data_IF_068119652102
#
_entry.id   IF_068119652102
#
_cell.length_a   1.000
_cell.length_b   1.000
_cell.length_c   1.000
_cell.angle_alpha   90.00
_cell.angle_beta   90.00
_cell.angle_gamma   90.00
#
_symmetry.space_group_name_H-M   'P 1'
#
loop_
_entity.id
_entity.type
_entity.pdbx_description
1 polymer ?
#
# COMPACT_ATOMS: atom_id res chain seq x y z
N UNK A 1 -17.18 -9.02 2.32
CA UNK A 1 -16.50 -9.23 3.31
C UNK A 1 -16.06 -10.84 3.91
N UNK A 2 -15.45 -11.56 3.39
CA UNK A 2 -15.20 -13.19 3.37
C UNK A 2 -14.49 -13.58 5.01
N UNK A 3 -13.86 -12.75 5.64
CA UNK A 3 -13.41 -13.31 6.37
C UNK A 3 -13.05 -11.75 7.18
N UNK A 4 -12.67 -12.02 9.01
CA UNK A 4 -12.32 -11.08 9.61
C UNK A 4 -11.10 -10.34 9.51
N UNK A 5 -10.77 -10.06 8.39
CA UNK A 5 -9.59 -9.39 8.09
C UNK A 5 -9.42 -7.75 9.18
N UNK A 6 -8.10 -7.73 9.53
CA UNK A 6 -7.58 -5.92 9.58
C UNK A 6 -8.21 -6.36 11.17
N UNK A 7 -8.34 -7.78 11.63
CA UNK A 7 -9.64 -7.53 13.28
C UNK A 7 -8.43 -8.53 13.96
N UNK A 8 -8.78 -8.21 15.26
CA UNK A 8 -8.11 -8.98 16.62
C UNK A 8 -8.08 -10.90 16.21
N UNK A 9 -9.25 -11.01 15.80
CA UNK A 9 -9.78 -12.25 14.89
C UNK A 9 -8.58 -12.84 14.18
N UNK A 10 -7.70 -12.00 13.49
CA UNK A 10 -7.23 -12.66 12.73
C UNK A 10 -5.53 -12.74 13.51
N UNK A 11 -5.41 -12.41 14.94
CA UNK A 11 -4.58 -12.68 15.57
C UNK A 11 -2.98 -13.81 15.27
N UNK A 12 -4.10 -15.01 15.24
CA UNK A 12 -3.27 -16.26 14.92
C UNK A 12 -2.78 -15.91 13.75
N UNK A 13 -3.40 -15.41 12.38
CA UNK A 13 -2.49 -15.22 10.94
C UNK A 13 -1.29 -14.38 11.22
N UNK A 14 -1.60 -13.40 11.94
CA UNK A 14 -0.40 -12.46 12.25
C UNK A 14 0.75 -12.96 12.63
N UNK A 15 0.96 -13.62 13.95
CA UNK A 15 1.73 -14.71 14.51
C UNK A 15 2.62 -15.77 13.12
N UNK A 16 0.83 -16.68 12.75
CA UNK A 16 2.01 -17.23 11.96
C UNK A 16 2.61 -16.60 10.26
N UNK A 17 2.47 -15.49 10.25
CA UNK A 17 3.00 -14.23 8.95
C UNK A 17 4.54 -14.05 9.46
N UNK A 18 4.22 -13.68 11.27
CA UNK A 18 5.57 -13.06 11.70
C UNK A 18 6.81 -14.19 11.34
N UNK A 19 6.04 -15.61 12.09
CA UNK A 19 6.98 -16.67 12.09
C UNK A 19 7.95 -16.81 10.77
N UNK A 20 6.77 -17.24 9.67
CA UNK A 20 7.00 -17.18 8.42
C UNK A 20 8.10 -16.12 7.83
N UNK A 21 7.81 -15.03 8.06
CA UNK A 21 8.84 -13.80 7.86
C UNK A 21 10.09 -13.65 8.40
N UNK A 22 9.91 -14.22 9.50
CA UNK A 22 11.32 -14.23 9.79
C UNK A 22 12.47 -15.56 9.03
N UNK A 23 11.92 -16.26 8.57
CA UNK A 23 12.45 -17.17 7.44
C UNK A 23 12.56 -16.97 5.97
N UNK A 24 11.87 -15.74 5.96
CA UNK A 24 12.41 -15.15 4.36
C UNK A 24 13.21 -14.07 3.95
N UNK A 25 14.37 -14.35 3.49
CA UNK A 25 15.48 -13.09 3.07
C UNK A 25 14.30 -12.13 2.78
N UNK A 26 14.49 -10.89 2.53
CA UNK A 26 14.43 -9.61 2.45
C UNK A 26 15.67 -8.54 2.52
N UNK A 27 15.80 -7.48 1.55
CA UNK A 27 16.79 -6.71 1.45
C UNK A 27 15.73 -5.23 1.46
N UNK A 28 16.21 -3.57 2.11
CA UNK A 28 15.81 -2.65 2.15
C UNK A 28 15.75 -2.03 1.08
N UNK A 29 13.87 -1.35 0.82
CA UNK A 29 13.33 -1.29 -0.38
C UNK A 29 14.08 0.03 -0.70
N UNK A 30 14.53 0.04 -2.28
CA UNK A 30 14.84 0.95 -3.04
C UNK A 30 14.03 2.40 -2.91
N UNK A 31 12.43 2.34 -2.71
CA UNK A 31 12.28 3.47 -2.48
C UNK A 31 11.33 3.49 -1.27
N UNK A 32 10.79 4.08 -0.94
CA UNK A 32 10.19 4.68 0.52
C UNK A 32 8.86 3.73 0.72
N UNK A 33 8.29 3.14 0.97
CA UNK A 33 7.32 2.04 1.07
C UNK A 33 6.52 2.54 2.91
N UNK A 34 5.53 3.15 2.61
CA UNK A 34 4.20 3.56 3.37
C UNK A 34 3.51 2.08 3.96
N UNK A 35 3.42 2.01 4.82
CA UNK A 35 2.97 0.69 5.57
C UNK A 35 1.30 1.16 6.05
N UNK A 36 0.10 0.52 5.62
CA UNK A 36 -1.18 1.16 5.99
C UNK A 36 -1.68 0.81 7.62
N UNK A 37 -1.03 0.62 8.21
CA UNK A 37 -1.00 -0.35 9.62
C UNK A 37 -0.85 1.27 10.68
N UNK A 38 0.31 1.35 9.95
CA UNK A 38 0.48 2.89 10.94
C UNK A 38 0.77 4.33 10.51
N UNK A 39 0.75 4.26 9.00
CA UNK A 39 0.89 5.27 8.02
C UNK A 39 2.85 5.94 8.24
N UNK A 40 3.86 4.91 8.38
CA UNK A 40 5.13 5.29 8.58
C UNK A 40 5.85 4.64 7.34
N UNK A 41 7.23 5.09 6.71
CA UNK A 41 8.05 4.48 6.35
C UNK A 41 8.82 3.51 7.04
N UNK A 42 8.97 2.36 6.32
CA UNK A 42 9.88 1.62 7.44
C UNK A 42 10.93 1.68 6.32
N UNK A 43 12.25 1.26 6.69
CA UNK A 43 13.73 1.33 5.82
C UNK A 43 14.63 -0.26 6.32
N UNK A 44 14.40 -0.49 7.59
CA UNK A 44 14.25 -1.87 8.46
C UNK A 44 13.66 -2.97 8.32
N UNK A 45 14.72 -3.90 7.43
CA UNK A 45 13.84 -5.30 7.02
C UNK A 45 13.15 -5.65 8.15
N UNK A 46 13.84 -5.55 9.44
CA UNK A 46 13.07 -5.91 10.90
C UNK A 46 11.90 -5.24 11.21
N UNK A 47 11.89 -3.84 10.80
CA UNK A 47 10.31 -3.62 11.01
C UNK A 47 9.78 -3.53 9.75
N UNK A 48 9.79 -3.70 8.85
CA UNK A 48 9.08 -4.21 7.60
C UNK A 48 8.49 -5.52 7.75
N UNK A 49 9.52 -6.58 8.22
CA UNK A 49 8.63 -7.54 9.17
C UNK A 49 7.04 -7.79 10.24
N UNK A 50 7.73 -6.68 10.71
CA UNK A 50 6.67 -6.18 12.26
C UNK A 50 5.28 -5.87 11.13
N UNK A 51 5.85 -4.64 10.47
CA UNK A 51 4.48 -4.06 9.75
C UNK A 51 3.62 -4.91 9.22
N UNK A 52 4.12 -5.92 8.32
CA UNK A 52 3.69 -6.77 7.43
C UNK A 52 2.91 -7.69 8.03
N UNK A 53 2.96 -8.14 9.33
CA UNK A 53 2.51 -9.28 9.75
C UNK A 53 1.34 -8.69 11.10
N UNK A 54 1.91 -7.51 11.83
CA UNK A 54 0.73 -6.61 12.50
C UNK A 54 -0.32 -6.29 11.63
N UNK A 55 0.02 -5.97 10.35
CA UNK A 55 -1.60 -5.49 9.36
C UNK A 55 -2.22 -6.41 9.22
N UNK A 56 -2.26 -7.90 9.66
CA UNK A 56 -2.85 -8.99 9.05
C UNK A 56 -4.11 -9.16 10.30
N UNK A 57 -3.92 -8.41 11.57
CA UNK A 57 -4.42 -8.02 12.87
C UNK A 57 -4.64 -6.59 13.02
N UNK A 58 -4.57 -5.57 12.31
CA UNK A 58 -4.52 -3.87 12.51
C UNK A 58 -5.43 -3.52 11.65
N UNK A 59 -6.04 -2.29 11.99
CA UNK A 59 -6.94 -1.63 10.81
C UNK A 59 -5.77 -0.80 10.11
N UNK A 60 -6.45 -0.95 8.78
CA UNK A 60 -6.27 -0.19 7.89
C UNK A 60 -5.82 1.27 7.94
N UNK A 61 -5.15 2.14 7.73
CA UNK A 61 -5.34 3.69 8.43
C UNK A 61 -5.56 3.85 6.63
N UNK A 62 -6.27 4.03 6.09
CA UNK A 62 -6.50 4.41 4.74
C UNK A 62 -6.35 5.75 4.49
N UNK A 63 -7.43 6.52 4.97
CA UNK A 63 -8.20 7.78 4.98
C UNK A 63 -6.56 8.56 5.23
N UNK A 64 -5.79 8.21 6.44
CA UNK A 64 -4.46 8.97 6.92
C UNK A 64 -3.32 8.89 5.96
N UNK A 65 -3.72 7.70 5.42
CA UNK A 65 -2.62 7.00 4.44
C UNK A 65 -2.34 8.43 2.97
N UNK A 66 -4.09 8.14 2.89
CA UNK A 66 -4.17 8.97 1.38
C UNK A 66 -3.77 10.94 1.82
N UNK A 67 -4.01 11.21 3.06
CA UNK A 67 -3.85 12.30 3.62
C UNK A 67 -1.82 12.90 3.79
N UNK A 68 -1.83 11.44 4.17
CA UNK A 68 0.08 11.99 4.17
C UNK A 68 0.51 12.13 2.71
N UNK A 69 0.17 10.91 2.05
CA UNK A 69 0.49 11.54 0.52
C UNK A 69 0.71 12.48 -0.29
N UNK A 70 -0.61 13.24 0.50
CA UNK A 70 -1.20 14.59 0.00
C UNK A 70 -0.10 15.54 0.49
N UNK A 71 -0.04 15.29 2.10
CA UNK A 71 0.99 16.08 2.75
C UNK A 71 2.77 16.39 2.20
N UNK A 72 2.93 15.10 1.59
CA UNK A 72 4.41 14.90 1.29
C UNK A 72 4.54 15.05 0.08
N UNK A 73 3.51 15.71 -0.72
CA UNK A 73 3.70 16.25 -2.30
C UNK A 73 3.26 15.20 -3.39
N UNK A 74 2.77 14.43 -2.85
CA UNK A 74 2.39 13.35 -4.00
C UNK A 74 1.32 13.86 -4.98
N UNK A 75 1.44 13.86 -6.21
CA UNK A 75 0.23 14.52 -7.41
C UNK A 75 -0.31 13.48 -7.97
N UNK A 76 0.46 11.96 -8.42
CA UNK A 76 0.06 11.19 -9.11
C UNK A 76 0.03 9.67 -7.96
N UNK A 77 -1.34 8.87 -8.44
CA UNK A 77 -1.37 7.56 -7.72
C UNK A 77 -1.63 6.95 -8.64
N UNK A 78 -0.30 5.76 -8.29
CA UNK A 78 -0.93 4.41 -9.60
C UNK A 78 -1.27 3.36 -8.68
N UNK A 79 -2.88 2.71 -9.17
CA UNK A 79 -3.23 1.13 -8.57
C UNK A 79 -2.93 0.51 -9.54
N UNK A 80 -2.17 -0.63 -8.57
CA UNK A 80 -1.30 -1.88 -9.76
C UNK A 80 -2.34 -2.85 -9.24
N UNK A 81 -2.70 -3.33 -10.57
CA UNK A 81 -4.09 -4.86 -10.00
C UNK A 81 -5.09 -4.46 -10.57
N UNK A 82 -6.03 -5.61 -10.72
CA UNK A 82 -7.08 -5.91 -10.89
C UNK A 82 -8.77 -4.82 -10.64
N UNK A 83 -9.46 -4.23 -11.17
CA UNK A 83 -10.00 -3.63 -10.30
C UNK A 83 -10.05 -1.88 -10.16
N UNK A 84 -10.58 -1.53 -9.26
CA UNK A 84 -10.48 0.22 -9.23
C UNK A 84 -10.79 0.80 -7.99
N UNK A 85 -10.94 -0.75 -6.98
CA UNK A 85 -11.31 -0.06 -5.71
C UNK A 85 -10.24 1.12 -4.67
N UNK A 86 -9.05 0.85 -5.24
CA UNK A 86 -8.41 1.53 -4.50
C UNK A 86 -8.70 3.23 -4.92
N UNK A 87 -8.79 3.10 -6.30
CA UNK A 87 -9.03 4.60 -6.92
C UNK A 87 -10.03 5.07 -6.36
N UNK A 88 -11.04 4.81 -6.47
CA UNK A 88 -12.30 5.26 -6.16
C UNK A 88 -12.14 5.37 -4.50
N UNK A 89 -11.63 4.95 -3.19
CA UNK A 89 -11.38 5.40 -1.94
C UNK A 89 -10.12 6.22 -2.08
N UNK A 90 -8.97 7.24 -3.06
CA UNK A 90 -8.58 7.76 -2.94
C UNK A 90 -9.35 9.34 -3.44
N UNK A 91 -9.72 9.12 -4.20
CA UNK A 91 -11.05 9.99 -5.12
C UNK A 91 -11.78 10.60 -4.34
N UNK A 92 -12.30 9.78 -3.51
CA UNK A 92 -13.55 10.15 -2.59
C UNK A 92 -12.91 10.72 -1.21
N UNK A 93 -11.54 10.74 -0.54
CA UNK A 93 -10.80 11.00 0.12
C UNK A 93 -10.03 12.49 0.24
N UNK A 94 -9.19 12.46 -1.24
CA UNK A 94 -8.56 13.60 -1.31
C UNK A 94 -8.53 13.83 -2.98
N UNK A 95 -9.34 14.70 -3.78
CA UNK A 95 -9.92 15.28 -5.09
C UNK A 95 -8.73 15.61 -5.97
N UNK A 96 -7.57 16.34 -5.01
CA UNK A 96 -6.39 16.86 -5.92
C UNK A 96 -5.55 16.22 -6.73
N UNK A 97 -5.54 14.57 -5.92
CA UNK A 97 -4.78 14.00 -6.64
C UNK A 97 -5.11 13.05 -7.63
N UNK A 98 -4.30 12.86 -8.68
CA UNK A 98 -4.24 12.12 -10.06
C UNK A 98 -4.40 10.47 -9.91
N UNK A 99 -4.99 9.66 -10.34
CA UNK A 99 -5.17 8.64 -10.25
C UNK A 99 -5.66 8.28 -11.19
N UNK A 100 -4.51 6.82 -11.99
CA UNK A 100 -3.90 5.82 -12.53
C UNK A 100 -4.02 4.82 -12.59
N UNK A 101 -4.76 3.51 -13.09
CA UNK A 101 -4.91 1.88 -12.76
C UNK A 101 -3.86 1.40 -13.77
N UNK A 102 -3.34 0.50 -13.33
CA UNK A 102 -2.47 -0.24 -14.38
C UNK A 102 -2.98 -1.89 -14.19
N UNK A 103 -3.62 -2.38 -14.74
CA UNK A 103 -4.23 -3.92 -14.77
C UNK A 103 -4.24 -4.75 -16.33
N UNK A 104 -3.88 -4.28 -16.80
CA UNK A 104 -3.52 -4.85 -18.52
C UNK A 104 -2.03 -4.29 -18.82
N UNK A 105 -1.36 -5.19 -19.54
CA UNK A 105 -0.06 -4.54 -20.85
C UNK A 105 -0.77 -2.92 -21.50
N UNK A 106 -1.55 -2.89 -21.98
CA UNK A 106 -2.21 -1.89 -22.69
C UNK A 106 -2.14 -0.28 -21.51
N UNK A 107 -2.73 -0.53 -20.43
CA UNK A 107 -2.61 0.79 -19.72
C UNK A 107 -1.81 0.76 -19.10
N UNK A 108 -0.38 -0.42 -19.03
CA UNK A 108 0.62 0.06 -18.19
C UNK A 108 1.31 0.97 -19.39
N UNK A 109 1.35 0.37 -20.57
CA UNK A 109 1.99 1.44 -21.68
C UNK A 109 1.55 2.75 -21.70
N UNK A 110 0.11 2.83 -21.53
CA UNK A 110 -0.30 4.20 -21.58
C UNK A 110 0.30 5.13 -20.14
N UNK A 111 -0.06 4.25 -19.22
CA UNK A 111 0.27 5.27 -17.73
C UNK A 111 1.89 5.49 -17.96
N UNK A 112 2.95 4.76 -18.80
CA UNK A 112 4.13 4.89 -18.94
C UNK A 112 4.28 5.82 -19.60
N UNK A 113 4.06 6.58 -20.69
CA UNK A 113 3.72 7.62 -21.50
C UNK A 113 3.43 8.52 -20.85
N UNK A 114 2.17 8.93 -19.94
CA UNK A 114 1.34 10.20 -19.12
C UNK A 114 2.76 10.69 -18.42
N UNK A 115 3.39 9.56 -17.82
CA UNK A 115 5.03 9.44 -17.00
C UNK A 115 5.66 10.45 -17.24
N UNK A 116 6.25 9.74 -18.62
CA UNK A 116 7.08 10.42 -19.11
C UNK A 116 7.07 11.45 -19.44
N UNK A 117 5.72 12.21 -20.26
CA UNK A 117 5.52 13.43 -20.59
C UNK A 117 5.29 14.48 -19.45
N UNK A 118 5.10 14.30 -17.95
CA UNK A 118 5.58 14.83 -16.59
C UNK A 118 7.04 15.57 -16.40
N UNK A 119 8.08 14.23 -16.87
CA UNK A 119 9.37 14.49 -17.02
C UNK A 119 10.22 15.48 -17.23
#
# INVERSE_FOLDING_TARGET
VSAPFHSSLMKPASDALREKLAGVAMNEPAVDVVANIDVKVHRDVGEIREALASQAAGAVQWVKTVRYFKEIGVTHVIECGPGRVLAGLIKRTESGIEIRNVNSEESLQKVLEEINALA
#
